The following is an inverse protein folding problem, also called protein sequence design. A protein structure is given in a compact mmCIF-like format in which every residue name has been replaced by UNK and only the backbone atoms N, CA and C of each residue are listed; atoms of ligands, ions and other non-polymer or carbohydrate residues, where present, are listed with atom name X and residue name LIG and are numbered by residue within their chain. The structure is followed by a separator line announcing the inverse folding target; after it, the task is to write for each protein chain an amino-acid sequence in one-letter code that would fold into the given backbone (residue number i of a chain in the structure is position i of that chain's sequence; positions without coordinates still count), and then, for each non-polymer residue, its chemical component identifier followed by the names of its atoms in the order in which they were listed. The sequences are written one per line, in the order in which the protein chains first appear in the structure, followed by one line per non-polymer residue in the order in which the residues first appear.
data_IF_262327411996
#
_entry.id   IF_262327411996
#
_cell.length_a   1.000
_cell.length_b   1.000
_cell.length_c   1.000
_cell.angle_alpha   90.00
_cell.angle_beta   90.00
_cell.angle_gamma   90.00
#
_symmetry.space_group_name_H-M   'P 1'
#
loop_
_entity.id
_entity.type
_entity.pdbx_description
1 polymer ?
#
# COMPACT_ATOMS: atom_id res chain seq x y z
N UNK A 1 41.06 4.14 -58.15
CA UNK A 1 40.62 4.94 -57.01
C UNK A 1 39.09 5.21 -56.70
N UNK A 2 38.73 5.40 -57.83
CA UNK A 2 36.73 5.92 -57.60
C UNK A 2 36.11 4.18 -56.96
N UNK A 3 36.61 2.90 -57.22
CA UNK A 3 35.90 2.07 -56.54
C UNK A 3 36.00 1.78 -54.94
N UNK A 4 37.19 2.38 -54.52
CA UNK A 4 37.61 1.99 -53.03
C UNK A 4 36.82 3.72 -51.98
N UNK A 5 36.44 4.25 -52.45
CA UNK A 5 35.83 5.61 -52.67
C UNK A 5 33.87 5.12 -52.88
N UNK A 6 33.49 4.43 -53.14
CA UNK A 6 32.01 4.16 -52.96
C UNK A 6 32.08 3.07 -52.04
N UNK A 7 33.06 1.83 -51.62
CA UNK A 7 33.28 1.46 -50.87
C UNK A 7 33.15 1.42 -49.32
N UNK A 8 33.94 2.56 -49.82
CA UNK A 8 33.75 3.37 -48.04
C UNK A 8 32.52 4.50 -47.67
N UNK A 9 31.72 4.57 -48.36
CA UNK A 9 30.42 5.55 -49.07
C UNK A 9 29.74 4.49 -48.71
N UNK A 10 29.22 3.42 -48.96
CA UNK A 10 28.35 2.11 -48.38
C UNK A 10 28.50 2.23 -47.15
N UNK A 11 30.32 1.67 -46.72
CA UNK A 11 30.11 1.05 -45.24
C UNK A 11 29.89 2.15 -44.00
N UNK A 12 30.13 3.70 -44.39
CA UNK A 12 29.42 4.56 -43.47
C UNK A 12 27.95 5.05 -43.29
N UNK A 13 27.18 5.00 -44.81
CA UNK A 13 25.90 4.91 -44.47
C UNK A 13 25.13 3.60 -44.04
N UNK A 14 25.75 2.12 -44.19
CA UNK A 14 25.37 1.53 -43.29
C UNK A 14 25.75 1.06 -41.80
N UNK A 15 26.59 2.26 -41.37
CA UNK A 15 26.74 1.99 -39.80
C UNK A 15 25.85 2.87 -39.61
N UNK A 16 25.80 4.17 -40.51
CA UNK A 16 24.75 5.02 -39.86
C UNK A 16 23.30 4.72 -40.02
N UNK A 17 22.82 4.38 -40.35
CA UNK A 17 21.66 3.37 -40.97
C UNK A 17 21.50 2.42 -39.41
N UNK A 18 22.42 1.49 -39.70
CA UNK A 18 22.60 0.58 -38.38
C UNK A 18 22.30 1.14 -36.87
N UNK A 19 23.38 2.23 -36.66
CA UNK A 19 23.27 2.86 -35.57
C UNK A 19 21.87 3.95 -35.24
N UNK A 20 21.35 4.10 -36.35
CA UNK A 20 19.67 5.01 -36.28
C UNK A 20 19.05 3.82 -35.35
N UNK A 21 18.75 2.36 -36.32
CA UNK A 21 17.80 1.83 -36.21
C UNK A 21 18.36 1.38 -34.63
N UNK A 22 19.46 0.64 -34.61
CA UNK A 22 19.58 0.60 -33.19
C UNK A 22 19.27 1.43 -31.84
N UNK A 23 19.96 2.80 -32.16
CA UNK A 23 19.53 4.25 -31.23
C UNK A 23 17.83 4.27 -31.29
N UNK A 24 16.87 3.89 -32.33
CA UNK A 24 15.14 4.11 -32.49
C UNK A 24 15.00 2.52 -31.10
N UNK A 25 15.38 1.40 -31.86
CA UNK A 25 14.59 0.06 -30.82
C UNK A 25 15.40 0.77 -29.36
N UNK A 26 16.81 1.15 -29.32
CA UNK A 26 17.12 1.34 -27.57
C UNK A 26 15.57 2.69 -26.94
N UNK A 27 15.49 3.26 -27.74
CA UNK A 27 14.88 4.40 -27.75
C UNK A 27 13.69 3.85 -27.09
N UNK A 28 12.79 2.99 -27.80
CA UNK A 28 11.32 2.29 -27.67
C UNK A 28 11.76 1.50 -26.46
N UNK A 29 12.09 0.47 -26.54
CA UNK A 29 12.98 -0.27 -25.34
C UNK A 29 12.94 0.66 -23.87
N UNK A 30 13.96 1.32 -24.00
CA UNK A 30 14.16 2.29 -22.80
C UNK A 30 12.53 3.04 -21.97
N UNK A 31 11.79 3.51 -23.06
CA UNK A 31 10.93 4.19 -22.56
C UNK A 31 9.78 3.21 -22.03
N UNK A 32 9.47 1.81 -22.95
CA UNK A 32 8.61 1.07 -22.19
C UNK A 32 9.06 0.71 -21.08
N UNK A 33 10.17 0.05 -20.84
CA UNK A 33 10.86 -0.23 -19.39
C UNK A 33 11.05 0.77 -18.48
N UNK A 34 11.10 2.12 -18.58
CA UNK A 34 11.00 3.28 -17.98
C UNK A 34 9.62 3.43 -17.37
N UNK A 35 8.69 2.96 -18.13
CA UNK A 35 6.94 3.30 -17.86
C UNK A 35 6.77 1.83 -16.95
N UNK A 36 7.05 1.03 -17.27
CA UNK A 36 6.98 -0.28 -16.17
C UNK A 36 7.30 0.20 -14.90
N UNK A 37 8.95 0.53 -15.19
CA UNK A 37 8.84 0.38 -13.64
C UNK A 37 8.61 1.80 -12.80
N UNK A 38 8.22 3.20 -13.50
CA UNK A 38 7.54 3.34 -12.93
C UNK A 38 5.99 3.13 -12.46
N UNK A 39 5.14 2.36 -12.76
CA UNK A 39 4.04 2.22 -12.70
C UNK A 39 4.36 1.18 -11.44
N UNK A 40 4.97 0.12 -11.56
CA UNK A 40 5.77 -0.76 -10.29
C UNK A 40 6.19 -0.24 -8.87
N UNK A 41 6.53 1.22 -9.43
CA UNK A 41 7.17 2.57 -8.04
C UNK A 41 5.81 2.60 -7.71
N UNK A 42 5.25 3.32 -8.53
CA UNK A 42 3.71 3.55 -7.79
C UNK A 42 2.89 2.60 -7.27
N UNK A 43 2.80 1.45 -7.61
CA UNK A 43 1.78 0.59 -6.68
C UNK A 43 2.64 -0.18 -5.45
N UNK A 44 4.24 0.29 -5.68
CA UNK A 44 4.64 0.06 -4.27
C UNK A 44 4.37 1.03 -3.21
N UNK A 45 4.48 1.96 -3.66
CA UNK A 45 4.31 2.81 -2.55
C UNK A 45 2.81 3.24 -1.97
N UNK A 46 2.20 3.19 -3.31
CA UNK A 46 0.67 2.56 -2.11
C UNK A 46 0.45 1.54 -1.06
N UNK A 47 0.91 0.58 -1.52
CA UNK A 47 1.02 -0.94 -0.46
C UNK A 47 1.65 -0.15 0.60
N UNK A 48 2.62 0.53 0.15
CA UNK A 48 3.38 0.97 1.57
C UNK A 48 2.86 1.56 2.91
N UNK A 49 2.10 2.76 1.92
CA UNK A 49 1.31 4.09 2.57
C UNK A 49 -0.06 3.26 3.54
N UNK A 50 -0.70 1.97 2.65
CA UNK A 50 -1.44 1.43 3.27
C UNK A 50 -1.06 0.36 4.22
N UNK A 51 0.15 -0.25 4.18
CA UNK A 51 0.63 -0.81 4.76
C UNK A 51 1.04 0.12 6.51
N UNK A 52 1.55 1.04 6.26
CA UNK A 52 1.69 1.71 7.41
C UNK A 52 0.14 2.07 8.37
N UNK A 53 -0.88 2.80 7.51
CA UNK A 53 -1.85 3.12 7.76
C UNK A 53 -2.54 2.05 8.40
N UNK A 54 -2.14 0.72 8.13
CA UNK A 54 -3.39 -0.60 8.94
C UNK A 54 -2.32 -0.50 10.09
N UNK A 55 -1.04 -0.36 9.83
CA UNK A 55 -0.04 -0.46 10.92
C UNK A 55 -0.47 0.24 12.85
N UNK A 56 -0.76 1.98 11.81
CA UNK A 56 -0.92 2.64 13.11
C UNK A 56 -2.12 2.13 13.64
N UNK A 57 -3.10 2.22 12.85
CA UNK A 57 -4.23 1.93 12.96
C UNK A 57 -4.56 0.98 14.08
N UNK A 58 -3.67 -0.37 13.78
CA UNK A 58 -4.08 -1.50 15.22
C UNK A 58 -3.01 -0.83 15.82
N UNK A 59 -2.05 -0.34 16.07
CA UNK A 59 -1.15 0.40 17.25
C UNK A 59 -2.22 0.95 18.20
N UNK A 60 -2.75 1.87 17.52
CA UNK A 60 -3.41 3.19 18.15
C UNK A 60 -4.76 2.28 19.10
N UNK A 61 -5.48 1.12 18.17
CA UNK A 61 -6.44 0.69 19.01
C UNK A 61 -5.80 -0.40 19.93
N UNK A 62 -5.09 -0.73 19.89
CA UNK A 62 -4.44 -1.62 20.95
C UNK A 62 -3.80 -1.09 22.13
N UNK A 63 -3.76 0.64 21.27
CA UNK A 63 -2.90 1.60 22.87
C UNK A 63 -4.31 2.62 23.75
N UNK A 64 -4.89 2.02 22.76
CA UNK A 64 -6.20 2.33 23.71
C UNK A 64 -7.12 1.70 24.77
N UNK A 65 -7.07 0.40 23.72
CA UNK A 65 -7.42 -0.88 24.81
C UNK A 65 -6.32 -1.19 25.79
N UNK A 66 -5.08 -1.02 26.02
CA UNK A 66 -4.20 -1.26 27.38
C UNK A 66 -4.90 0.17 28.02
N UNK A 67 -4.94 1.52 27.49
CA UNK A 67 -5.00 2.83 28.19
C UNK A 67 -6.50 2.19 29.15
N UNK A 68 -7.36 1.84 28.61
CA UNK A 68 -8.80 1.76 28.94
C UNK A 68 -8.62 0.14 30.03
N UNK A 69 -7.74 -0.56 30.21
CA UNK A 69 -7.13 -1.44 31.47
C UNK A 69 -6.65 -0.83 32.72
N UNK A 70 -5.93 -0.25 32.36
CA UNK A 70 -5.41 0.99 33.38
C UNK A 70 -5.93 1.96 34.01
N UNK A 71 -7.12 2.39 33.42
CA UNK A 71 -7.64 3.98 33.69
C UNK A 71 -9.23 3.63 32.99
N UNK A 72 -10.28 3.42 34.00
CA UNK A 72 -11.73 2.97 33.62
C UNK A 72 -12.39 4.25 32.96
N UNK A 73 -11.75 5.02 32.91
CA UNK A 73 -12.52 6.95 32.20
C UNK A 73 -11.17 7.72 31.53
N UNK A 74 -10.89 7.13 30.31
CA UNK A 74 -9.58 7.69 29.77
C UNK A 74 -10.52 9.24 29.16
N UNK A 75 -9.60 10.09 28.63
CA UNK A 75 -10.27 11.08 27.91
C UNK A 75 -11.06 10.78 26.47
N UNK A 76 -12.18 11.60 25.76
CA UNK A 76 -12.67 11.34 25.04
C UNK A 76 -11.80 11.50 23.72
N UNK A 77 -10.47 12.85 23.94
CA UNK A 77 -9.37 13.16 23.12
C UNK A 77 -8.59 11.98 22.30
N UNK A 78 -8.66 10.93 23.35
CA UNK A 78 -7.67 10.00 22.84
C UNK A 78 -8.80 9.02 21.68
N UNK A 79 -9.19 9.28 21.53
CA UNK A 79 -10.29 8.37 20.13
C UNK A 79 -9.90 9.36 19.16
N UNK A 80 -10.00 10.46 19.19
CA UNK A 80 -10.07 11.31 18.14
C UNK A 80 -8.55 11.05 16.44
N UNK A 81 -7.54 10.26 17.21
CA UNK A 81 -6.53 9.75 16.91
C UNK A 81 -6.83 8.48 15.99
N UNK A 82 -7.24 7.26 16.81
CA UNK A 82 -8.12 5.99 16.16
C UNK A 82 -9.37 6.66 15.15
N UNK A 83 -10.03 7.71 15.66
CA UNK A 83 -10.89 7.86 14.43
C UNK A 83 -10.37 8.46 12.95
N UNK A 84 -9.08 9.33 13.23
CA UNK A 84 -8.63 9.75 12.23
C UNK A 84 -7.90 8.79 11.26
N UNK A 85 -6.97 7.88 11.52
CA UNK A 85 -6.95 6.37 11.19
C UNK A 85 -8.17 5.62 10.36
N UNK A 86 -9.05 5.71 10.92
CA UNK A 86 -10.57 5.03 10.77
C UNK A 86 -10.68 5.72 9.22
N UNK A 87 -11.32 7.09 9.48
CA UNK A 87 -11.16 7.34 8.06
C UNK A 87 -10.66 7.59 7.26
N UNK A 88 -9.40 7.52 7.34
CA UNK A 88 -8.41 7.25 6.24
C UNK A 88 -8.51 5.67 5.96
N UNK A 89 -9.25 4.64 6.55
CA UNK A 89 -9.13 3.47 6.30
C UNK A 89 -11.05 3.71 5.30
N UNK A 90 -11.75 4.05 5.74
CA UNK A 90 -13.20 4.39 5.42
C UNK A 90 -12.69 5.17 3.36
N UNK A 91 -11.56 5.95 3.22
CA UNK A 91 -11.42 6.66 2.19
C UNK A 91 -10.53 5.49 0.99
N UNK A 92 -10.02 4.49 1.72
CA UNK A 92 -8.81 3.87 1.12
C UNK A 92 -8.87 2.59 0.44
N UNK A 93 -9.77 1.69 1.93
CA UNK A 93 -9.69 0.47 2.14
C UNK A 93 -11.04 0.07 1.40
N UNK A 94 -10.81 -1.13 1.37
CA UNK A 94 -12.21 -2.17 0.45
C UNK A 94 -13.12 -2.05 1.81
N UNK A 95 -14.10 -2.37 1.56
CA UNK A 95 -15.90 -2.34 2.43
C UNK A 95 -15.16 -3.55 3.41
N UNK A 96 -14.86 -4.91 3.30
CA UNK A 96 -14.39 -5.91 4.18
C UNK A 96 -13.46 -5.44 5.16
N UNK A 97 -12.39 -4.84 4.58
CA UNK A 97 -11.34 -4.18 5.32
C UNK A 97 -11.87 -2.66 6.61
N UNK A 98 -12.94 -2.13 6.26
CA UNK A 98 -13.85 -0.90 7.02
C UNK A 98 -14.45 -1.32 7.89
N UNK A 99 -14.94 -2.28 7.23
CA UNK A 99 -16.47 -3.06 8.04
C UNK A 99 -15.47 -4.45 9.35
N UNK A 100 -14.05 -4.38 9.28
CA UNK A 100 -13.38 -4.89 10.25
C UNK A 100 -12.83 -4.19 10.97
N UNK A 101 -12.37 -2.69 10.56
CA UNK A 101 -11.94 -1.92 11.63
C UNK A 101 -12.77 -1.25 12.09
N UNK A 102 -14.19 -0.64 11.92
CA UNK A 102 -15.35 -1.04 12.46
C UNK A 102 -15.65 -1.61 13.93
N UNK A 103 -15.83 -2.94 13.44
CA UNK A 103 -15.92 -3.79 14.75
C UNK A 103 -15.02 -3.78 15.93
N UNK A 104 -13.62 -3.63 15.51
CA UNK A 104 -12.78 -3.54 16.49
C UNK A 104 -12.68 -1.84 17.15
N UNK A 105 -12.99 -0.87 16.42
CA UNK A 105 -13.43 0.60 16.87
C UNK A 105 -14.64 0.09 17.95
N UNK A 106 -15.49 -0.41 17.25
CA UNK A 106 -17.15 -0.42 18.23
C UNK A 106 -16.17 -1.21 19.55
N UNK A 107 -15.25 -1.97 19.70
CA UNK A 107 -15.32 -2.77 20.71
C UNK A 107 -14.15 -2.43 21.66
N UNK A 108 -13.18 -1.34 21.12
CA UNK A 108 -12.82 -0.38 21.80
C UNK A 108 -13.30 0.40 22.24
N UNK A 109 -14.59 1.15 22.08
CA UNK A 109 -15.36 1.49 22.64
C UNK A 109 -16.09 1.31 24.06
N UNK A 110 -16.76 -0.04 23.65
CA UNK A 110 -17.83 -0.80 24.35
C UNK A 110 -16.52 -1.32 25.60
N UNK A 111 -15.35 -1.59 25.31
CA UNK A 111 -14.12 -1.96 26.49
C UNK A 111 -13.94 -0.93 27.23
N UNK A 112 -13.96 0.27 27.11
CA UNK A 112 -14.06 2.09 27.65
C UNK A 112 -14.64 2.32 28.34
N UNK A 113 -15.98 1.94 28.00
CA UNK A 113 -17.30 2.22 28.81
C UNK A 113 -18.00 1.74 29.32
N UNK A 114 -17.78 0.08 29.36
CA UNK A 114 -18.07 -0.76 30.89
C UNK A 114 -17.51 -1.33 31.53
N UNK A 115 -17.87 -1.77 32.68
CA UNK A 115 -17.33 -2.85 33.50
C UNK A 115 -16.76 -4.47 32.73
N UNK A 116 -15.86 -5.03 32.83
CA UNK A 116 -15.38 -6.12 31.29
C UNK A 116 -16.49 -6.93 31.94
N UNK A 117 -18.11 -6.86 31.30
CA UNK A 117 -18.26 -8.04 30.51
C UNK A 117 -17.27 -9.00 29.93
N UNK A 118 -17.04 -10.03 29.86
CA UNK A 118 -16.18 -11.08 29.29
C UNK A 118 -16.91 -11.50 27.42
N UNK A 119 -16.65 -10.64 27.00
CA UNK A 119 -16.69 -10.03 25.56
C UNK A 119 -16.65 -11.86 24.86
N UNK A 120 -17.45 -12.74 24.43
CA UNK A 120 -16.97 -13.96 23.78
C UNK A 120 -16.12 -13.62 22.45
N UNK A 121 -15.94 -12.17 22.13
CA UNK A 121 -15.19 -12.28 20.86
C UNK A 121 -13.68 -11.59 21.38
N UNK A 122 -12.77 -12.04 21.44
CA UNK A 122 -11.74 -11.75 21.92
C UNK A 122 -11.35 -10.91 20.67
N UNK A 123 -10.41 -9.61 21.47
CA UNK A 123 -9.86 -8.70 20.53
C UNK A 123 -8.77 -8.91 19.21
N UNK A 124 -8.27 -10.43 20.07
CA UNK A 124 -7.42 -10.97 19.04
C UNK A 124 -8.03 -11.56 17.80
N UNK A 125 -9.12 -11.83 18.12
CA UNK A 125 -9.70 -12.85 16.77
C UNK A 125 -10.10 -11.45 15.71
N UNK A 126 -10.63 -10.63 16.33
CA UNK A 126 -10.55 -9.46 15.47
C UNK A 126 -9.16 -9.01 14.70
N UNK A 127 -8.34 -9.11 15.29
CA UNK A 127 -7.55 -8.29 15.13
C UNK A 127 -6.90 -9.49 14.17
N UNK A 128 -6.91 -10.49 14.22
CA UNK A 128 -6.14 -11.69 12.92
C UNK A 128 -7.20 -11.57 11.95
N UNK A 129 -8.79 -11.51 12.15
CA UNK A 129 -9.45 -11.04 10.88
C UNK A 129 -9.29 -10.16 9.69
N UNK A 130 -8.81 -8.77 10.58
CA UNK A 130 -7.84 -7.60 9.99
C UNK A 130 -7.03 -7.92 9.25
N UNK A 131 -5.91 -8.34 9.86
CA UNK A 131 -4.82 -8.71 9.55
C UNK A 131 -4.79 -9.54 8.07
N UNK A 132 -5.65 -10.73 8.66
CA UNK A 132 -6.25 -11.61 6.84
C UNK A 132 -6.63 -10.90 6.13
N UNK A 133 -7.47 -9.95 6.26
CA UNK A 133 -8.25 -8.95 4.97
C UNK A 133 -7.71 -8.48 4.61
N UNK A 134 -6.62 -7.95 5.24
CA UNK A 134 -5.24 -6.21 4.79
C UNK A 134 -4.13 -7.35 4.06
N UNK A 135 -4.04 -8.70 4.76
CA UNK A 135 -3.08 -9.24 3.53
C UNK A 135 -3.15 -10.08 2.28
N UNK A 136 -4.78 -10.10 2.20
CA UNK A 136 -5.26 -10.55 0.82
C UNK A 136 -5.63 -9.18 -0.31
N UNK A 137 -5.88 -8.04 0.48
CA UNK A 137 -5.94 -6.96 -0.27
C UNK A 137 -4.73 -6.30 -0.08
N UNK A 138 -3.44 -6.16 0.08
CA UNK A 138 -1.99 -6.10 -0.26
C UNK A 138 -1.42 -6.94 -1.26
N UNK A 139 -2.10 -7.79 -1.10
CA UNK A 139 -1.51 -9.42 -2.30
C UNK A 139 -2.20 -9.52 -3.69
N UNK A 140 -3.52 -8.92 -3.40
CA UNK A 140 -4.35 -8.30 -4.97
C UNK A 140 -4.15 -7.25 -5.39
N UNK A 141 -3.36 -5.94 -4.92
CA UNK A 141 -3.13 -4.93 -5.26
C UNK A 141 -1.62 -5.00 -5.79
N UNK A 142 -0.85 -5.90 -5.45
CA UNK A 142 0.60 -5.90 -5.98
C UNK A 142 0.10 -7.26 -7.26
N UNK A 143 -0.55 -7.90 -7.70
CA UNK A 143 -1.15 -8.61 -8.96
C UNK A 143 -1.84 -7.99 -9.43
N UNK A 144 -2.20 -6.83 -9.09
CA UNK A 144 -3.05 -5.55 -10.27
C UNK A 144 -1.63 -5.23 -10.73
#
# INVERSE_FOLDING_TARGET
MTSQIVIALIGVFAALIGAAIGGLITYFTNRDLKKKEWMLSVIREEINDRKRLYSEFLAEAYRITILSLQTKCGDLREFDILHRYFAQIELLASDDIVNAARTIVDLVIDRHSKECEKHDISFVDLKKTFINLVKEELSRLKNS
#
